data_IF_465477705054
#
_entry.id   IF_465477705054
#
_cell.length_a   1.000
_cell.length_b   1.000
_cell.length_c   1.000
_cell.angle_alpha   90.00
_cell.angle_beta   90.00
_cell.angle_gamma   90.00
#
_symmetry.space_group_name_H-M   'P 1'
#
loop_
_entity.id
_entity.type
_entity.pdbx_description
1 polymer ?
#
# COMPACT_ATOMS: atom_id res chain seq x y z
N UNK A 1 -6.38 24.04 3.42
CA UNK A 1 -6.56 22.46 3.71
C UNK A 1 -7.37 21.83 3.60
N UNK A 2 -7.14 20.17 2.93
CA UNK A 2 -8.29 19.04 2.79
C UNK A 2 -9.19 18.99 4.03
N UNK A 3 -10.01 17.93 4.08
CA UNK A 3 -10.62 17.34 5.42
C UNK A 3 -9.68 16.19 5.76
N UNK A 4 -9.56 15.91 6.49
CA UNK A 4 -8.75 14.60 7.27
C UNK A 4 -10.08 13.46 6.64
N UNK A 5 -10.73 12.90 5.87
CA UNK A 5 -11.65 11.97 5.86
C UNK A 5 -11.06 10.85 5.50
N UNK A 6 -10.07 10.52 5.08
CA UNK A 6 -9.31 8.97 5.11
C UNK A 6 -8.97 8.89 6.50
N UNK A 7 -8.49 9.59 7.24
CA UNK A 7 -7.98 9.42 8.62
C UNK A 7 -9.54 8.99 9.50
N UNK A 8 -10.66 9.81 9.37
CA UNK A 8 -11.82 9.36 9.66
C UNK A 8 -12.19 7.47 9.30
N UNK A 9 -12.27 7.58 8.11
CA UNK A 9 -12.44 6.01 7.48
C UNK A 9 -11.80 5.47 7.69
N UNK A 10 -10.76 5.31 8.23
CA UNK A 10 -9.39 4.35 8.69
C UNK A 10 -10.11 3.87 10.36
N UNK A 11 -10.43 5.53 10.99
CA UNK A 11 -10.81 4.53 12.50
C UNK A 11 -12.07 4.36 12.74
N UNK A 12 -13.22 4.44 12.02
CA UNK A 12 -14.32 3.88 11.53
C UNK A 12 -14.21 2.34 11.16
N UNK A 13 -13.22 2.26 10.38
CA UNK A 13 -13.75 1.07 10.02
C UNK A 13 -13.19 -0.12 11.00
N UNK A 14 -11.70 0.78 11.95
CA UNK A 14 -10.82 0.20 12.80
C UNK A 14 -12.03 -0.20 14.26
N UNK A 15 -12.54 0.74 14.85
CA UNK A 15 -13.95 0.86 15.80
C UNK A 15 -14.78 -0.23 15.71
N UNK A 16 -15.36 -0.39 14.04
CA UNK A 16 -16.50 -0.95 13.81
C UNK A 16 -16.07 -2.79 13.53
N UNK A 17 -14.64 -3.08 13.22
CA UNK A 17 -14.10 -4.32 13.58
C UNK A 17 -14.09 -4.77 14.69
N UNK A 18 -13.77 -3.60 15.72
CA UNK A 18 -12.83 -4.48 17.09
C UNK A 18 -14.63 -4.51 17.46
N UNK A 19 -15.40 -3.62 17.73
CA UNK A 19 -16.80 -3.88 18.31
C UNK A 19 -17.50 -5.21 17.88
N UNK A 20 -17.60 -5.41 16.34
CA UNK A 20 -18.00 -6.59 15.62
C UNK A 20 -17.44 -8.19 16.50
N UNK A 21 -16.10 -8.06 16.24
CA UNK A 21 -15.62 -8.82 17.16
C UNK A 21 -15.76 -9.19 18.10
N UNK A 22 -15.70 -8.14 19.05
CA UNK A 22 -15.99 -8.49 20.85
C UNK A 22 -17.72 -8.58 20.61
N UNK A 23 -18.54 -8.04 19.87
CA UNK A 23 -19.22 -9.23 20.02
C UNK A 23 -20.09 -10.75 19.75
N UNK A 24 -19.06 -10.86 18.90
CA UNK A 24 -18.95 -11.88 17.60
C UNK A 24 -18.30 -12.85 18.98
N UNK A 25 -17.32 -12.66 19.50
CA UNK A 25 -16.38 -13.30 21.02
C UNK A 25 -17.95 -13.65 22.01
N UNK A 26 -18.24 -12.52 22.70
CA UNK A 26 -19.17 -12.58 23.73
C UNK A 26 -20.71 -14.08 23.51
N UNK A 27 -20.90 -13.78 21.73
CA UNK A 27 -21.88 -14.74 21.02
C UNK A 27 -21.30 -16.29 21.26
N UNK A 28 -19.70 -16.69 20.79
CA UNK A 28 -19.64 -17.35 21.01
C UNK A 28 -18.95 -18.28 22.37
N UNK A 29 -18.59 -17.52 23.65
CA UNK A 29 -18.07 -17.43 24.59
C UNK A 29 -20.01 -18.31 25.15
N UNK A 30 -21.43 -17.27 25.07
CA UNK A 30 -22.09 -18.30 25.32
C UNK A 30 -22.55 -19.28 24.77
N UNK A 31 -21.82 -20.00 23.79
CA UNK A 31 -22.59 -21.18 22.82
C UNK A 31 -21.05 -22.03 23.58
N UNK A 32 -20.59 -21.58 24.04
CA UNK A 32 -19.43 -22.79 24.54
C UNK A 32 -18.29 -22.56 23.63
N UNK A 33 -18.13 -22.08 22.73
CA UNK A 33 -17.03 -22.17 21.64
C UNK A 33 -15.81 -21.40 22.03
N UNK A 34 -15.05 -22.10 22.78
CA UNK A 34 -13.91 -21.16 23.47
C UNK A 34 -12.52 -21.36 22.51
N UNK A 35 -12.80 -22.15 21.37
CA UNK A 35 -11.45 -22.10 20.40
C UNK A 35 -11.58 -20.92 19.63
N UNK A 36 -13.17 -20.84 18.91
CA UNK A 36 -13.30 -19.75 17.58
C UNK A 36 -13.41 -18.41 18.98
N UNK A 37 -13.88 -18.13 19.68
CA UNK A 37 -13.79 -17.20 20.71
C UNK A 37 -12.15 -16.53 20.85
N UNK A 38 -11.34 -17.71 20.89
CA UNK A 38 -9.88 -17.77 21.28
C UNK A 38 -9.22 -16.95 19.89
N UNK A 39 -9.18 -17.57 18.85
CA UNK A 39 -8.90 -17.24 17.13
C UNK A 39 -9.26 -15.91 16.95
N UNK A 40 -11.30 -14.91 17.32
CA UNK A 40 -11.83 -14.35 16.63
C UNK A 40 -10.61 -13.02 17.81
N UNK A 41 -11.08 -13.02 19.07
CA UNK A 41 -9.82 -12.42 19.93
C UNK A 41 -8.48 -12.24 19.43
N UNK A 42 -7.72 -13.57 19.25
CA UNK A 42 -6.20 -13.17 18.76
C UNK A 42 -6.08 -12.25 17.64
N UNK A 43 -6.65 -12.74 16.39
CA UNK A 43 -6.62 -11.46 15.26
C UNK A 43 -6.99 -10.59 15.35
N UNK A 44 -7.94 -10.42 16.83
CA UNK A 44 -8.68 -8.53 16.94
C UNK A 44 -7.15 -7.76 17.75
N UNK A 45 -6.74 -8.45 19.01
CA UNK A 45 -5.81 -7.93 19.89
C UNK A 45 -4.42 -8.23 19.15
N UNK A 46 -4.12 -8.66 18.25
CA UNK A 46 -2.32 -8.48 18.18
C UNK A 46 -2.32 -7.61 17.02
N UNK A 47 -2.62 -7.53 16.13
CA UNK A 47 -2.88 -6.08 15.50
C UNK A 47 -3.59 -5.04 15.86
N UNK A 48 -3.83 -4.85 16.65
CA UNK A 48 -4.51 -3.63 17.56
C UNK A 48 -3.21 -3.17 18.52
N UNK A 49 -2.63 -4.02 18.99
CA UNK A 49 -1.17 -4.06 19.99
C UNK A 49 -0.58 -3.31 19.04
N UNK A 50 0.03 -3.90 17.98
CA UNK A 50 0.83 -3.67 16.77
C UNK A 50 0.61 -2.61 16.16
N UNK A 51 -0.82 -1.79 16.09
CA UNK A 51 -0.96 -0.65 15.41
C UNK A 51 -1.06 0.66 16.87
N UNK A 52 -1.30 0.72 17.89
CA UNK A 52 -0.83 1.46 18.89
C UNK A 52 1.00 1.44 19.22
N UNK A 53 1.54 0.18 19.30
CA UNK A 53 3.16 0.65 19.15
C UNK A 53 3.35 1.62 18.07
N UNK A 54 2.89 1.03 16.92
CA UNK A 54 3.48 1.70 15.19
C UNK A 54 3.03 3.55 15.55
N UNK A 55 1.41 3.45 16.68
CA UNK A 55 1.34 5.46 16.55
C UNK A 55 2.32 5.89 17.88
N UNK A 56 2.65 5.12 18.70
CA UNK A 56 3.64 5.69 19.75
C UNK A 56 4.98 5.88 19.04
N UNK A 57 5.35 4.78 18.35
CA UNK A 57 6.91 4.94 18.03
C UNK A 57 6.77 6.43 17.17
N UNK A 58 6.36 6.05 15.94
CA UNK A 58 5.97 7.17 14.92
C UNK A 58 5.74 8.61 15.59
N UNK A 59 5.05 9.04 16.20
CA UNK A 59 4.89 9.94 16.82
C UNK A 59 5.35 10.46 18.20
N UNK A 60 6.65 9.90 18.14
CA UNK A 60 7.58 9.89 19.41
C UNK A 60 6.92 10.46 20.73
N UNK A 61 5.53 10.28 21.29
CA UNK A 61 4.91 9.94 21.96
C UNK A 61 5.72 9.76 23.71
N UNK A 62 6.35 8.69 23.53
CA UNK A 62 7.56 8.37 24.92
C UNK A 62 8.11 9.37 24.97
N UNK A 63 8.69 10.18 24.25
CA UNK A 63 9.67 11.35 24.32
C UNK A 63 8.98 12.54 24.56
N UNK A 64 7.68 12.77 24.72
CA UNK A 64 6.70 14.32 25.09
C UNK A 64 6.03 13.52 26.64
N UNK A 65 6.23 14.46 27.50
CA UNK A 65 5.77 14.51 28.71
C UNK A 65 4.02 14.43 29.03
N UNK A 66 3.40 13.20 28.08
CA UNK A 66 2.23 13.32 27.87
C UNK A 66 1.77 11.99 28.64
N UNK A 67 1.70 11.49 30.07
CA UNK A 67 1.30 10.02 30.33
C UNK A 67 -0.03 9.66 30.36
N UNK A 68 -1.25 10.89 29.96
CA UNK A 68 -2.42 11.10 29.62
C UNK A 68 -2.73 9.76 28.27
N UNK A 69 -1.89 10.77 27.61
CA UNK A 69 -2.09 10.33 25.84
C UNK A 69 -1.63 8.63 26.03
N UNK A 70 -0.24 8.14 26.80
CA UNK A 70 0.48 7.10 26.88
C UNK A 70 -0.64 5.86 27.31
N UNK A 71 -1.23 6.47 28.17
CA UNK A 71 -2.32 5.53 28.76
C UNK A 71 -3.36 5.10 28.19
N UNK A 72 -3.69 6.29 27.29
CA UNK A 72 -5.11 6.28 26.41
C UNK A 72 -4.87 5.14 25.63
N UNK A 73 -3.22 5.42 24.89
CA UNK A 73 -2.64 4.08 23.69
C UNK A 73 -2.94 3.05 24.28
N UNK A 74 -2.26 2.80 25.83
CA UNK A 74 -2.46 1.83 26.51
C UNK A 74 -4.10 0.92 26.36
N UNK A 75 -4.86 1.52 26.87
CA UNK A 75 -6.56 1.29 26.78
C UNK A 75 -7.08 1.03 25.09
N UNK A 76 -6.03 1.01 23.88
CA UNK A 76 -6.74 0.82 22.68
C UNK A 76 -7.26 1.88 21.74
N UNK A 77 -7.65 3.48 22.60
CA UNK A 77 -7.97 4.34 22.41
C UNK A 77 -7.08 5.24 21.64
N UNK A 78 -5.73 4.76 21.51
CA UNK A 78 -4.76 5.64 20.51
C UNK A 78 -5.20 6.13 19.04
N UNK A 79 -5.90 5.15 18.25
CA UNK A 79 -6.14 5.45 17.00
C UNK A 79 -7.36 6.60 17.24
N UNK A 80 -8.42 7.00 17.65
CA UNK A 80 -9.49 8.13 18.47
C UNK A 80 -8.96 8.90 18.40
N UNK A 81 -8.28 8.58 19.63
CA UNK A 81 -7.54 10.39 19.92
C UNK A 81 -6.93 10.77 19.09
N UNK A 82 -5.84 10.10 18.74
CA UNK A 82 -4.81 10.73 17.15
C UNK A 82 -5.99 11.08 16.04
N UNK A 83 -7.35 10.94 15.25
CA UNK A 83 -7.92 11.18 14.78
C UNK A 83 -8.90 12.58 15.26
N UNK A 84 -9.22 12.63 16.66
CA UNK A 84 -9.74 13.92 17.28
C UNK A 84 -8.53 14.75 17.39
N UNK A 85 -6.72 14.54 17.50
CA UNK A 85 -6.01 15.69 17.26
C UNK A 85 -5.70 16.73 15.32
N UNK A 86 -5.71 14.80 14.93
CA UNK A 86 -6.25 16.02 13.69
C UNK A 86 -7.37 16.46 12.69
N UNK A 87 -8.41 16.72 13.64
CA UNK A 87 -9.52 17.16 12.90
C UNK A 87 -9.66 18.31 14.58
N UNK A 88 -8.76 18.56 15.37
CA UNK A 88 -8.63 19.48 15.97
C UNK A 88 -7.99 20.50 15.30
N UNK A 89 -6.36 19.94 14.39
CA UNK A 89 -5.72 20.85 13.87
C UNK A 89 -6.29 21.37 12.91
N UNK A 90 -6.97 20.56 12.29
CA UNK A 90 -8.03 20.92 11.12
C UNK A 90 -8.54 22.69 11.03
N UNK A 91 -9.51 22.40 12.34
CA UNK A 91 -10.19 23.30 12.73
C UNK A 91 -9.91 24.51 13.22
N UNK A 92 -8.43 24.23 14.10
CA UNK A 92 -7.48 25.62 14.50
C UNK A 92 -6.86 26.09 13.22
N UNK A 93 -6.30 25.78 11.80
CA UNK A 93 -5.88 25.87 11.00
C UNK A 93 -6.45 27.76 10.23
N UNK A 94 -5.42 28.37 10.15
CA UNK A 94 -6.11 29.89 10.20
C UNK A 94 -6.45 30.48 11.32
N UNK A 95 -6.33 30.34 12.68
CA UNK A 95 -6.55 31.14 13.78
C UNK A 95 -4.78 31.19 14.69
N UNK A 96 -4.11 30.28 14.52
CA UNK A 96 -2.93 30.64 14.91
C UNK A 96 -1.60 29.73 14.00
N UNK A 97 -1.02 30.42 13.43
CA UNK A 97 -0.23 29.96 12.26
C UNK A 97 1.37 30.50 12.60
N UNK A 98 1.96 29.50 12.41
CA UNK A 98 3.41 30.15 13.00
C UNK A 98 4.25 30.30 12.05
N UNK A 99 4.67 31.13 11.99
CA UNK A 99 5.41 31.90 10.66
C UNK A 99 6.38 31.17 10.23
N UNK A 100 7.10 29.83 10.53
CA UNK A 100 7.37 28.92 10.15
C UNK A 100 7.06 28.02 8.54
N UNK A 101 7.64 27.66 8.04
CA UNK A 101 7.33 26.89 6.67
C UNK A 101 8.21 26.02 6.26
N UNK A 102 7.77 25.17 6.06
CA UNK A 102 8.52 24.12 5.39
C UNK A 102 8.14 24.04 3.92
N UNK A 103 9.37 24.33 3.28
CA UNK A 103 9.19 24.45 1.52
C UNK A 103 9.71 22.93 0.89
N UNK A 104 9.06 22.66 0.11
CA UNK A 104 8.71 21.18 -0.30
C UNK A 104 8.57 21.40 -2.17
N UNK A 105 9.72 20.98 -2.30
CA UNK A 105 9.89 21.46 -4.00
C UNK A 105 9.67 19.82 -4.73
N UNK A 106 8.21 20.19 -5.89
CA UNK A 106 7.91 18.69 -6.27
C UNK A 106 8.03 19.47 -7.94
N UNK A 107 8.12 18.25 -8.68
CA UNK A 107 7.97 18.95 -10.09
C UNK A 107 6.36 18.17 -10.67
N UNK A 108 5.85 19.35 -11.40
CA UNK A 108 4.74 19.29 -11.81
C UNK A 108 5.06 18.37 -13.43
N UNK A 109 3.87 17.27 -13.29
CA UNK A 109 3.72 16.66 -14.40
C UNK A 109 3.47 17.27 -15.66
N UNK A 110 4.75 17.16 -16.51
CA UNK A 110 4.80 17.76 -18.11
C UNK A 110 3.55 17.79 -18.94
N UNK A 111 2.39 18.51 -18.87
CA UNK A 111 1.54 18.79 -19.82
C UNK A 111 2.24 18.63 -21.70
N UNK A 112 3.21 19.58 -21.68
CA UNK A 112 3.64 19.92 -22.92
C UNK A 112 5.47 19.49 -23.08
N UNK A 113 5.77 18.96 -22.51
CA UNK A 113 7.24 18.61 -22.25
C UNK A 113 8.28 19.27 -21.31
N UNK A 114 7.50 20.34 -20.74
CA UNK A 114 8.33 21.17 -19.83
C UNK A 114 7.92 20.87 -18.26
N UNK A 115 9.04 20.11 -17.68
CA UNK A 115 8.44 20.01 -16.13
C UNK A 115 8.59 21.29 -15.18
N UNK A 116 7.73 21.98 -15.20
CA UNK A 116 7.89 23.18 -14.19
C UNK A 116 7.58 22.43 -12.80
N UNK A 117 9.31 22.93 -12.01
CA UNK A 117 8.95 22.90 -10.72
C UNK A 117 8.17 23.93 -9.93
N UNK A 118 7.40 23.26 -9.08
CA UNK A 118 6.63 24.07 -7.92
C UNK A 118 7.04 23.91 -6.76
N UNK A 119 7.54 25.38 -6.62
CA UNK A 119 7.80 25.25 -4.67
C UNK A 119 6.60 25.17 -4.12
N UNK A 120 5.78 24.46 -2.91
CA UNK A 120 5.23 24.02 -2.44
C UNK A 120 4.83 24.16 -0.75
N UNK A 121 5.08 25.40 -0.23
CA UNK A 121 5.18 26.21 0.83
C UNK A 121 4.09 25.78 1.78
N UNK A 122 4.24 24.71 2.47
CA UNK A 122 3.66 23.91 3.57
C UNK A 122 4.28 24.23 5.19
N UNK A 123 2.82 24.57 5.03
CA UNK A 123 2.43 25.58 6.61
C UNK A 123 3.03 24.57 7.60
N UNK A 124 3.32 24.48 8.98
CA UNK A 124 3.65 23.98 10.11
C UNK A 124 2.41 23.03 10.59
N UNK A 125 0.93 23.13 10.33
CA UNK A 125 -0.34 22.26 10.51
C UNK A 125 -0.29 21.36 9.25
N UNK A 126 -0.57 21.78 8.16
CA UNK A 126 -0.31 20.98 6.77
C UNK A 126 0.85 19.88 6.92
N UNK A 127 1.81 20.55 7.16
CA UNK A 127 3.10 19.35 7.59
C UNK A 127 2.83 17.99 8.61
N UNK A 128 2.16 18.78 9.56
CA UNK A 128 1.81 17.98 11.16
C UNK A 128 0.48 17.12 10.26
N UNK A 129 -0.69 17.47 9.55
CA UNK A 129 -1.74 16.79 9.32
C UNK A 129 -1.18 15.71 7.91
N UNK A 130 -0.24 16.03 7.31
CA UNK A 130 0.26 14.88 6.54
C UNK A 130 0.75 13.91 7.09
N UNK A 131 1.66 14.40 7.78
CA UNK A 131 2.53 13.14 8.71
C UNK A 131 1.34 12.11 9.46
N UNK A 132 0.19 12.66 9.89
CA UNK A 132 -0.86 12.16 10.52
C UNK A 132 -1.50 11.37 9.49
N UNK A 133 -1.66 11.40 7.88
CA UNK A 133 -2.53 10.74 7.52
C UNK A 133 -1.52 9.52 6.68
N UNK A 134 -0.05 9.99 7.02
CA UNK A 134 1.07 8.82 6.11
C UNK A 134 1.14 7.82 7.45
N UNK A 135 0.92 8.41 9.01
CA UNK A 135 0.84 7.17 9.88
C UNK A 135 -0.35 6.46 9.67
N UNK A 136 -1.61 7.04 9.76
CA UNK A 136 -2.62 6.20 9.30
C UNK A 136 -2.89 5.81 8.37
N UNK A 137 -2.12 5.79 7.09
CA UNK A 137 -1.79 5.17 6.10
C UNK A 137 -1.54 3.64 6.43
N UNK A 138 -0.40 3.57 6.75
CA UNK A 138 0.90 2.76 7.65
C UNK A 138 0.13 1.57 8.14
N UNK A 139 -0.76 2.50 9.60
CA UNK A 139 -1.40 1.14 10.48
C UNK A 139 -2.71 0.63 10.03
N UNK A 140 -3.30 1.68 8.84
CA UNK A 140 -4.52 0.49 8.35
C UNK A 140 -4.16 -0.57 7.36
N UNK A 141 -2.63 -0.76 6.76
CA UNK A 141 -2.30 -1.56 6.16
C UNK A 141 -2.25 -2.89 7.12
N UNK A 142 -1.58 -2.59 8.31
CA UNK A 142 -1.01 -3.78 8.99
C UNK A 142 -2.27 -4.04 10.05
N UNK A 143 -3.19 -3.26 10.02
CA UNK A 143 -4.44 -3.70 10.80
C UNK A 143 -5.00 -4.46 9.73
N UNK A 144 -4.90 -4.06 8.13
CA UNK A 144 -6.05 -5.15 7.39
C UNK A 144 -5.39 -6.19 6.89
N UNK A 145 -3.95 -6.52 6.88
CA UNK A 145 -3.02 -7.77 6.43
C UNK A 145 -2.91 -8.89 7.91
N UNK A 146 -2.59 -8.24 9.13
CA UNK A 146 -2.38 -8.88 10.10
C UNK A 146 -3.93 -9.07 11.00
N UNK A 147 -5.02 -8.34 10.96
CA UNK A 147 -5.27 -8.48 11.89
C UNK A 147 -7.43 -9.04 10.42
N UNK A 148 -7.61 -8.09 9.82
CA UNK A 148 -8.80 -8.09 8.77
C UNK A 148 -8.84 -9.28 8.01
N UNK A 149 -7.66 -9.75 7.57
CA UNK A 149 -7.28 -10.83 6.38
C UNK A 149 -7.77 -11.95 6.91
N UNK A 150 -6.84 -12.66 8.14
CA UNK A 150 -6.73 -13.48 9.09
C UNK A 150 -8.33 -13.65 9.87
N UNK A 151 -8.55 -12.54 9.94
CA UNK A 151 -10.15 -12.55 10.50
C UNK A 151 -10.95 -12.97 9.34
N UNK A 152 -11.15 -12.61 8.13
CA UNK A 152 -11.93 -12.80 7.30
C UNK A 152 -11.64 -14.24 7.10
N UNK A 153 -10.94 -14.59 6.93
CA UNK A 153 -10.36 -16.14 6.57
C UNK A 153 -11.36 -16.76 7.48
N UNK A 154 -10.63 -16.82 8.83
CA UNK A 154 -11.45 -17.70 10.19
C UNK A 154 -12.89 -17.88 10.23
N UNK A 155 -14.04 -16.36 10.00
CA UNK A 155 -14.93 -16.41 9.71
C UNK A 155 -15.59 -17.31 8.64
N UNK A 156 -15.27 -16.57 7.46
CA UNK A 156 -15.58 -17.53 6.26
C UNK A 156 -15.30 -19.22 6.49
N UNK A 157 -14.36 -19.72 6.81
CA UNK A 157 -14.37 -20.84 7.57
C UNK A 157 -14.87 -21.70 8.48
N UNK A 158 -15.48 -20.72 9.51
CA UNK A 158 -16.51 -21.30 10.32
C UNK A 158 -17.38 -21.21 9.69
N UNK A 159 -17.94 -20.64 8.61
CA UNK A 159 -19.26 -20.25 7.87
C UNK A 159 -19.66 -21.85 7.02
N UNK A 160 -18.40 -22.11 6.29
CA UNK A 160 -18.60 -23.19 5.54
C UNK A 160 -18.25 -24.21 6.36
N UNK A 161 -17.73 -24.67 7.66
CA UNK A 161 -18.13 -25.66 8.30
C UNK A 161 -19.22 -25.44 8.74
N UNK A 162 -20.24 -25.02 9.81
CA UNK A 162 -21.37 -24.93 10.39
C UNK A 162 -22.39 -24.65 9.49
N UNK A 163 -22.56 -24.80 7.69
CA UNK A 163 -23.20 -24.27 6.83
C UNK A 163 -24.13 -22.98 6.83
N UNK A 164 -24.24 -22.55 8.17
CA UNK A 164 -24.97 -21.24 8.76
C UNK A 164 -23.93 -19.95 8.44
N UNK A 165 -24.80 -18.70 8.22
CA UNK A 165 -23.91 -17.26 8.28
C UNK A 165 -24.79 -16.54 9.48
N UNK A 166 -24.83 -16.88 10.24
CA UNK A 166 -24.98 -15.95 11.74
C UNK A 166 -24.83 -14.24 11.21
N UNK A 167 -26.04 -13.50 11.67
CA UNK A 167 -25.58 -11.78 11.19
C UNK A 167 -24.41 -11.59 11.46
N UNK A 168 -24.08 -11.88 12.73
CA UNK A 168 -22.79 -11.32 13.59
C UNK A 168 -21.68 -11.78 12.22
N UNK A 169 -21.58 -13.13 11.88
CA UNK A 169 -20.48 -13.18 11.28
C UNK A 169 -20.32 -12.39 9.98
N UNK A 170 -21.06 -12.30 9.49
CA UNK A 170 -21.19 -11.87 7.96
C UNK A 170 -21.01 -10.56 8.31
N UNK A 171 -21.84 -9.41 8.94
CA UNK A 171 -21.31 -8.58 9.65
C UNK A 171 -19.88 -8.09 9.39
N UNK A 172 -18.88 -8.98 10.20
CA UNK A 172 -17.98 -9.15 10.48
C UNK A 172 -16.98 -9.55 9.36
N UNK A 173 -17.36 -10.37 8.86
CA UNK A 173 -16.89 -10.41 7.40
C UNK A 173 -16.77 -9.57 6.39
N UNK A 174 -18.32 -8.70 6.38
CA UNK A 174 -18.25 -7.61 5.45
C UNK A 174 -17.43 -6.19 5.77
N UNK A 175 -17.29 -6.06 7.19
CA UNK A 175 -16.34 -5.18 7.67
C UNK A 175 -15.07 -5.46 7.57
N UNK A 176 -14.80 -6.38 7.70
CA UNK A 176 -12.67 -7.03 7.55
C UNK A 176 -12.74 -6.93 6.27
N UNK A 177 -13.64 -7.35 5.06
CA UNK A 177 -13.46 -7.03 3.90
C UNK A 177 -13.06 -5.82 2.89
N UNK A 178 -13.40 -4.72 3.71
CA UNK A 178 -14.19 -3.56 3.70
C UNK A 178 -12.43 -2.84 4.18
N UNK A 179 -12.47 -3.24 5.34
CA UNK A 179 -11.20 -2.86 5.72
C UNK A 179 -9.60 -3.33 4.87
N UNK A 180 -9.89 -4.61 4.82
CA UNK A 180 -8.91 -5.36 3.69
C UNK A 180 -8.38 -4.41 2.42
N UNK A 181 -9.78 -4.01 1.55
CA UNK A 181 -9.35 -3.70 0.27
C UNK A 181 -9.54 -2.03 0.66
N UNK A 182 -9.54 -1.39 1.49
CA UNK A 182 -9.18 0.15 1.85
C UNK A 182 -7.56 0.60 2.34
N UNK A 183 -7.03 -1.11 2.85
CA UNK A 183 -5.87 -0.75 3.79
C UNK A 183 -4.91 -1.26 2.31
N UNK A 184 -5.33 -2.46 1.41
CA UNK A 184 -4.67 -2.49 0.01
C UNK A 184 -4.69 -0.96 -0.77
N UNK A 185 -5.91 -0.32 -1.09
CA UNK A 185 -6.06 0.96 -1.67
C UNK A 185 -4.82 2.05 -1.03
N UNK A 186 -5.16 1.77 -0.18
CA UNK A 186 -3.65 2.84 0.68
C UNK A 186 -2.61 2.83 0.48
N UNK A 187 -2.11 1.11 0.61
CA UNK A 187 -0.66 0.93 0.43
C UNK A 187 -0.43 0.74 -1.11
N UNK A 188 -1.55 0.59 -2.32
CA UNK A 188 -1.29 1.00 -3.51
C UNK A 188 -0.87 2.65 -4.08
N UNK A 189 -2.16 3.26 -3.47
CA UNK A 189 -2.11 4.86 -3.52
C UNK A 189 -0.36 5.28 -2.94
N UNK A 190 0.35 4.99 -1.73
CA UNK A 190 1.33 5.04 -0.80
C UNK A 190 2.77 4.85 -2.02
N UNK A 191 2.34 3.38 -1.90
CA UNK A 191 3.28 3.02 -3.02
C UNK A 191 3.40 3.80 -4.30
N UNK A 192 2.42 4.59 -5.17
CA UNK A 192 2.92 5.39 -6.16
C UNK A 192 3.02 7.13 -5.97
N UNK A 193 3.19 7.00 -4.61
CA UNK A 193 3.36 8.27 -4.14
C UNK A 193 4.73 8.22 -3.67
N UNK A 194 5.17 7.26 -3.22
CA UNK A 194 6.83 7.00 -2.91
C UNK A 194 7.77 7.33 -4.07
N UNK A 195 7.23 5.99 -4.91
CA UNK A 195 7.81 5.87 -6.32
C UNK A 195 7.59 7.64 -7.24
N UNK A 196 6.77 8.22 -7.22
CA UNK A 196 7.02 9.43 -7.58
C UNK A 196 6.69 10.23 -7.02
N UNK A 197 7.44 10.35 -5.99
CA UNK A 197 7.77 11.60 -4.83
C UNK A 197 8.10 12.89 -5.53
N UNK A 198 9.25 12.73 -6.51
CA UNK A 198 9.50 13.90 -7.26
C UNK A 198 8.41 14.54 -8.18
N UNK A 199 7.16 14.11 -8.27
CA UNK A 199 6.12 14.85 -8.43
C UNK A 199 5.11 14.93 -7.83
N UNK A 200 4.35 16.13 -8.23
CA UNK A 200 3.00 16.22 -7.43
C UNK A 200 1.80 15.11 -8.20
N UNK A 201 1.82 14.21 -7.51
CA UNK A 201 1.10 12.79 -8.02
C UNK A 201 -0.55 13.37 -7.21
N UNK A 202 -1.91 13.99 -8.10
CA UNK A 202 -3.20 13.59 -7.72
C UNK A 202 -3.82 13.15 -8.19
N UNK A 203 -4.29 11.92 -7.89
CA UNK A 203 -5.08 10.45 -8.17
C UNK A 203 -6.65 10.90 -7.99
N UNK A 204 -6.93 10.47 -9.32
CA UNK A 204 -8.17 10.72 -10.31
C UNK A 204 -9.21 9.77 -9.26
N UNK A 205 -10.72 10.12 -9.02
CA UNK A 205 -11.90 9.61 -8.55
C UNK A 205 -12.00 8.34 -9.01
N UNK A 206 -11.78 8.19 -10.19
CA UNK A 206 -12.17 6.94 -10.61
C UNK A 206 -11.06 5.45 -11.15
N UNK A 207 -9.60 6.46 -10.56
CA UNK A 207 -8.42 5.32 -10.15
C UNK A 207 -8.66 4.73 -8.99
N UNK A 208 -9.03 5.64 -8.01
CA UNK A 208 -9.55 4.79 -6.62
C UNK A 208 -10.55 3.53 -6.77
N UNK A 209 -12.00 4.05 -7.73
CA UNK A 209 -12.77 2.69 -8.17
C UNK A 209 -12.10 1.85 -8.59
N UNK A 210 -11.33 1.55 -9.62
CA UNK A 210 -10.53 1.03 -10.63
C UNK A 210 -9.76 0.05 -9.38
N UNK A 211 -8.93 0.44 -8.41
CA UNK A 211 -8.30 -0.28 -7.40
C UNK A 211 -8.93 -0.80 -6.52
N UNK A 212 -10.11 -0.17 -6.19
CA UNK A 212 -10.79 -0.71 -5.30
C UNK A 212 -11.93 -2.35 -5.80
N UNK A 213 -12.20 -2.23 -7.21
CA UNK A 213 -12.47 -3.96 -7.43
C UNK A 213 -11.26 -4.39 -8.09
N UNK A 214 -10.16 -4.11 -8.61
CA UNK A 214 -8.95 -4.74 -8.39
C UNK A 214 -8.65 -5.70 -7.07
N UNK A 215 -8.57 -4.80 -6.07
CA UNK A 215 -8.73 -5.34 -4.90
C UNK A 215 -9.46 -6.12 -4.14
N UNK A 216 -10.35 -5.92 -4.29
CA UNK A 216 -11.87 -6.71 -4.27
C UNK A 216 -11.53 -8.22 -4.56
N UNK A 217 -11.50 -8.09 -5.77
CA UNK A 217 -11.61 -10.01 -6.31
C UNK A 217 -10.34 -10.42 -6.38
N UNK A 218 -9.35 -9.66 -6.30
CA UNK A 218 -7.96 -10.35 -5.76
C UNK A 218 -8.10 -11.18 -4.38
N UNK A 219 -8.30 -10.31 -3.53
CA UNK A 219 -8.37 -10.86 -2.22
C UNK A 219 -9.23 -11.80 -1.98
N UNK A 220 -10.58 -11.80 -2.48
CA UNK A 220 -11.95 -12.03 -2.04
C UNK A 220 -11.91 -13.31 -2.68
N UNK A 221 -11.15 -13.46 -3.66
CA UNK A 221 -11.06 -14.77 -4.79
C UNK A 221 -9.66 -15.80 -3.52
N UNK A 222 -8.89 -15.09 -3.41
CA UNK A 222 -7.69 -15.95 -2.73
C UNK A 222 -8.20 -16.47 -1.02
N UNK A 223 -8.41 -15.81 -0.46
CA UNK A 223 -9.79 -15.99 0.76
C UNK A 223 -10.43 -17.11 0.68
N UNK A 224 -11.42 -17.14 -0.79
CA UNK A 224 -12.27 -18.43 -0.45
C UNK A 224 -11.97 -19.51 -1.40
N UNK A 225 -10.66 -19.40 -1.83
CA UNK A 225 -9.92 -20.82 -2.57
C UNK A 225 -9.08 -21.11 -1.08
N UNK A 226 -8.70 -20.28 0.10
CA UNK A 226 -7.76 -20.73 0.95
C UNK A 226 -9.00 -21.36 1.37
N UNK A 227 -9.95 -20.67 1.98
CA UNK A 227 -10.97 -21.50 3.20
C UNK A 227 -11.74 -22.85 2.54
N UNK A 228 -11.95 -22.75 0.99
CA UNK A 228 -12.19 -24.14 0.60
C UNK A 228 -11.40 -25.13 0.39
N UNK A 229 -9.88 -24.91 0.17
CA UNK A 229 -8.91 -26.08 0.17
C UNK A 229 -8.79 -26.10 1.88
N UNK A 230 -9.13 -25.39 3.03
CA UNK A 230 -9.04 -25.47 4.16
C UNK A 230 -9.97 -26.53 5.18
N UNK A 231 -11.17 -26.29 4.10
CA UNK A 231 -12.26 -26.61 4.93
C UNK A 231 -12.16 -28.87 4.63
N UNK A 232 -11.29 -28.98 3.53
CA UNK A 232 -11.22 -31.02 3.21
C UNK A 232 -9.74 -30.77 4.16
N UNK A 233 -8.92 -29.92 3.38
CA UNK A 233 -7.26 -30.39 3.88
C UNK A 233 -7.02 -29.61 5.15
N UNK A 234 -7.55 -30.14 5.98
CA UNK A 234 -7.29 -28.68 7.13
C UNK A 234 -5.71 -29.10 7.88
N UNK A 235 -5.36 -30.20 7.92
CA UNK A 235 -3.56 -30.56 8.07
C UNK A 235 -2.73 -29.43 6.97
N UNK A 236 -3.01 -29.54 5.60
CA UNK A 236 -1.92 -28.96 4.54
C UNK A 236 -1.92 -27.36 4.42
N UNK A 237 -3.22 -27.02 5.47
CA UNK A 237 -3.60 -25.71 4.91
C UNK A 237 -2.63 -24.69 5.42
N UNK A 238 -1.78 -25.20 7.08
CA UNK A 238 -1.08 -24.40 7.89
C UNK A 238 0.51 -24.40 7.08
N UNK A 239 1.18 -25.38 6.70
CA UNK A 239 2.13 -25.81 5.43
C UNK A 239 1.77 -25.17 4.49
N UNK A 240 0.87 -25.18 3.63
CA UNK A 240 0.44 -23.97 2.33
C UNK A 240 0.74 -23.04 2.50
N UNK A 241 0.16 -22.43 3.38
CA UNK A 241 0.13 -20.92 4.37
C UNK A 241 1.61 -20.26 4.53
N UNK A 242 1.94 -21.15 5.11
CA UNK A 242 3.71 -21.10 5.92
C UNK A 242 4.56 -20.98 4.94
N UNK A 243 4.31 -22.23 4.00
CA UNK A 243 5.65 -22.44 2.20
C UNK A 243 5.27 -20.70 2.14
N UNK A 244 4.10 -20.57 1.63
CA UNK A 244 3.78 -18.96 0.75
C UNK A 244 4.72 -18.09 1.90
N UNK A 245 4.52 -18.26 2.88
CA UNK A 245 4.90 -16.76 3.69
C UNK A 245 6.33 -16.66 4.01
N UNK A 246 6.75 -17.66 3.74
CA UNK A 246 8.47 -17.64 4.18
C UNK A 246 8.91 -17.33 3.01
N UNK A 247 8.54 -17.91 1.72
CA UNK A 247 9.03 -17.81 0.77
C UNK A 247 9.04 -16.10 0.20
N UNK A 248 7.88 -15.34 0.38
CA UNK A 248 7.64 -14.14 0.27
C UNK A 248 8.85 -13.36 1.42
N UNK A 249 8.73 -13.94 2.50
CA UNK A 249 9.30 -13.76 3.75
C UNK A 249 11.11 -13.63 3.06
N UNK A 250 11.53 -14.36 2.53
CA UNK A 250 13.03 -14.69 2.32
C UNK A 250 13.38 -13.94 1.50
N UNK A 251 12.24 -13.77 0.26
CA UNK A 251 12.82 -13.17 -1.28
C UNK A 251 13.45 -12.10 -1.37
N UNK A 252 12.82 -10.88 -0.17
CA UNK A 252 13.79 -9.76 -0.26
C UNK A 252 15.14 -9.67 0.17
N UNK A 253 15.05 -10.61 1.22
CA UNK A 253 16.92 -10.77 1.99
C UNK A 253 17.34 -11.82 1.56
N UNK A 254 16.90 -12.20 0.60
CA UNK A 254 17.81 -13.06 -0.95
C UNK A 254 18.21 -12.86 -1.83
N UNK A 255 17.27 -11.26 -2.03
CA UNK A 255 18.22 -10.35 -3.46
C UNK A 255 19.18 -9.54 -2.83
N UNK A 256 19.04 -9.00 -1.31
CA UNK A 256 20.32 -8.31 -0.66
C UNK A 256 21.31 -9.04 -0.30
N UNK A 257 21.57 -10.36 0.18
CA UNK A 257 22.40 -11.07 0.13
C UNK A 257 23.14 -11.58 -1.19
N UNK A 258 22.77 -11.37 -2.31
CA UNK A 258 23.32 -11.63 -3.46
C UNK A 258 23.27 -10.26 -4.06
N UNK A 259 22.96 -9.38 -3.61
CA UNK A 259 23.71 -7.79 -4.25
C UNK A 259 24.94 -7.60 -3.42
N UNK A 260 25.58 -8.17 -2.25
CA UNK A 260 26.34 -7.49 -1.43
C UNK A 260 26.81 -6.13 -1.25
N UNK A 261 25.51 -5.58 -1.02
CA UNK A 261 25.66 -4.03 -0.23
C UNK A 261 25.60 -4.27 0.84
N UNK A 262 26.30 -3.52 1.59
CA UNK A 262 27.13 -2.98 3.04
C UNK A 262 25.04 -2.63 3.87
N UNK A 263 25.12 -2.98 4.97
CA UNK A 263 24.08 -3.21 5.42
C UNK A 263 23.64 -1.67 5.82
N UNK A 264 22.43 -1.55 5.43
CA UNK A 264 22.08 -0.16 5.80
C UNK A 264 22.31 0.76 7.00
N UNK A 265 22.79 1.36 6.85
CA UNK A 265 23.89 2.31 8.30
C UNK A 265 22.58 3.43 8.52
N UNK A 266 21.31 2.72 9.37
CA UNK A 266 20.54 4.03 9.68
C UNK A 266 19.63 4.58 9.09
N UNK A 267 18.60 3.72 8.99
CA UNK A 267 17.36 4.14 8.06
C UNK A 267 16.48 5.67 8.99
N UNK A 268 16.66 5.75 10.21
CA UNK A 268 16.68 7.01 10.71
C UNK A 268 18.16 7.16 11.02
N UNK A 269 18.52 8.07 11.46
CA UNK A 269 19.88 8.92 12.51
C UNK A 269 19.91 8.27 13.89
N UNK A 270 18.67 8.31 14.26
CA UNK A 270 18.00 8.07 15.64
C UNK A 270 17.81 6.32 16.27
N UNK A 271 18.26 6.02 15.19
CA UNK A 271 17.57 4.09 15.39
C UNK A 271 19.45 3.38 15.64
N UNK A 272 19.25 2.22 16.64
CA UNK A 272 20.46 1.55 16.62
C UNK A 272 20.40 0.96 15.32
N UNK A 273 21.81 -0.28 15.58
CA UNK A 273 22.00 -1.32 14.28
C UNK A 273 20.77 -2.07 14.67
N UNK A 274 20.56 -2.46 15.52
CA UNK A 274 19.78 -3.96 16.22
C UNK A 274 17.81 -2.95 15.90
N UNK A 275 17.73 -1.74 16.09
CA UNK A 275 16.51 -1.38 15.95
C UNK A 275 16.02 -1.50 14.19
N UNK A 276 17.26 -1.41 13.59
CA UNK A 276 17.30 -1.16 12.52
C UNK A 276 16.92 -2.43 11.19
N UNK A 277 17.78 -3.31 11.72
CA UNK A 277 17.50 -4.62 11.59
C UNK A 277 16.25 -5.26 12.30
N UNK A 278 15.66 -4.69 13.20
CA UNK A 278 14.15 -4.88 13.62
C UNK A 278 13.24 -4.09 13.00
N UNK A 279 13.38 -3.25 12.71
CA UNK A 279 12.21 -2.65 11.80
C UNK A 279 12.33 -3.21 10.17
N UNK A 280 13.23 -3.84 9.65
CA UNK A 280 13.54 -4.20 8.30
C UNK A 280 12.84 -5.65 8.45
N UNK A 281 13.24 -6.46 9.82
CA UNK A 281 12.65 -7.46 9.74
C UNK A 281 10.72 -6.97 10.30
N UNK A 282 10.27 -6.16 10.46
CA UNK A 282 9.29 -6.15 10.23
C UNK A 282 8.29 -5.62 9.42
N UNK A 283 9.02 -4.95 8.20
CA UNK A 283 8.58 -4.53 7.24
C UNK A 283 8.50 -5.76 6.02
N UNK A 284 9.70 -6.69 5.90
CA UNK A 284 9.60 -7.77 5.11
C UNK A 284 8.78 -9.12 6.04
N UNK A 285 8.22 -9.31 7.15
CA UNK A 285 7.24 -10.26 7.42
C UNK A 285 5.68 -9.44 7.51
N UNK A 286 5.54 -7.98 7.41
CA UNK A 286 4.63 -7.29 6.32
C UNK A 286 4.45 -7.20 5.52
N UNK A 287 5.48 -7.66 4.41
CA UNK A 287 5.80 -7.62 2.96
C UNK A 287 4.83 -8.74 2.36
N UNK A 288 5.63 -9.73 3.56
CA UNK A 288 5.28 -11.40 3.27
C UNK A 288 3.71 -11.26 3.59
N UNK A 289 3.30 -11.16 4.47
CA UNK A 289 2.12 -11.16 4.78
C UNK A 289 0.75 -10.55 3.86
N UNK A 290 0.91 -9.09 3.37
CA UNK A 290 0.49 -8.44 2.08
C UNK A 290 0.70 -9.54 1.08
N UNK A 291 2.23 -10.04 0.73
CA UNK A 291 1.82 -10.85 -0.48
C UNK A 291 1.19 -12.13 -0.46
N UNK A 292 0.75 -12.77 0.63
CA UNK A 292 0.37 -14.14 0.79
C UNK A 292 -1.22 -14.02 0.31
N UNK A 293 -1.74 -12.54 0.65
CA UNK A 293 -3.18 -12.29 0.18
C UNK A 293 -3.58 -11.64 -1.44
N UNK A 294 -2.36 -10.77 -1.59
CA UNK A 294 -2.75 -9.73 -2.83
C UNK A 294 -1.29 -9.23 -3.12
N UNK A 295 -1.57 -8.74 -4.35
CA UNK A 295 0.06 -8.11 -5.17
C UNK A 295 0.69 -6.93 -4.58
N UNK A 296 1.53 -7.17 -3.45
CA UNK A 296 2.13 -5.50 -2.74
C UNK A 296 2.52 -4.87 -3.97
N UNK A 297 2.13 -3.94 -4.09
CA UNK A 297 2.58 -2.67 -4.82
C UNK A 297 4.05 -2.11 -3.97
N UNK A 298 4.15 -2.38 -2.88
CA UNK A 298 5.39 -1.71 -2.39
C UNK A 298 5.84 -2.76 -2.53
N UNK A 299 7.03 -3.00 -3.30
CA UNK A 299 8.47 -4.34 -3.89
C UNK A 299 9.39 -4.08 -3.15
N UNK A 300 9.80 -4.49 -2.09
CA UNK A 300 11.05 -4.08 -1.16
C UNK A 300 12.31 -4.60 -2.16
N UNK A 301 13.14 -3.46 -1.76
CA UNK A 301 14.27 -3.29 -2.69
C UNK A 301 15.59 -3.32 -1.69
N UNK A 302 15.95 -3.95 -0.74
CA UNK A 302 16.98 -3.17 0.82
C UNK A 302 18.24 -3.26 0.37
N UNK A 303 18.46 -3.15 -0.87
CA UNK A 303 19.77 -2.75 -1.16
C UNK A 303 19.68 -1.48 -1.96
N UNK A 304 18.41 -0.74 -1.98
CA UNK A 304 18.04 0.87 -2.34
C UNK A 304 18.07 1.62 -0.88
N UNK A 305 18.69 2.46 -1.00
CA UNK A 305 18.16 3.77 0.33
C UNK A 305 17.22 3.84 0.12
N UNK A 306 16.29 4.05 -0.36
CA UNK A 306 14.45 4.19 -0.16
C UNK A 306 13.87 2.86 0.04
N UNK A 307 14.53 1.51 0.14
CA UNK A 307 13.93 0.44 0.33
C UNK A 307 12.49 -0.22 -0.69
N UNK A 308 12.18 0.43 -1.67
CA UNK A 308 11.53 0.44 -2.61
C UNK A 308 12.20 0.20 -4.03
N UNK A 309 11.72 -0.16 -4.58
CA UNK A 309 12.38 -0.76 -6.14
C UNK A 309 11.03 0.36 -6.91
N UNK A 310 11.98 1.26 -7.55
CA UNK A 310 11.56 2.38 -8.33
C UNK A 310 11.41 1.99 -9.62
N UNK A 311 11.77 1.07 -10.10
CA UNK A 311 11.32 0.59 -11.38
C UNK A 311 10.75 -0.47 -11.27
N UNK A 312 9.66 -0.34 -12.22
CA UNK A 312 8.16 -1.19 -12.49
C UNK A 312 8.52 -2.11 -13.46
N UNK A 313 8.81 -2.88 -12.81
CA UNK A 313 8.95 -4.79 -13.54
C UNK A 313 7.75 -5.81 -13.83
N UNK A 314 7.11 -5.26 -14.96
CA UNK A 314 6.25 -5.94 -15.47
C UNK A 314 6.20 -7.38 -15.49
N UNK A 315 7.47 -7.51 -15.81
CA UNK A 315 7.58 -9.32 -15.29
C UNK A 315 8.05 -9.90 -13.99
N UNK A 316 7.53 -9.20 -13.02
CA UNK A 316 7.59 -9.43 -11.21
C UNK A 316 5.83 -9.38 -11.32
N UNK A 317 5.39 -8.59 -11.78
CA UNK A 317 3.86 -8.78 -11.73
C UNK A 317 3.27 -9.77 -11.77
N UNK A 318 3.53 -9.91 -13.71
CA UNK A 318 3.11 -10.90 -14.64
C UNK A 318 3.35 -12.26 -14.04
N UNK A 319 4.76 -12.84 -13.66
CA UNK A 319 4.85 -13.93 -12.89
C UNK A 319 4.19 -14.02 -11.47
N UNK A 320 4.07 -13.01 -10.65
CA UNK A 320 3.17 -13.28 -9.51
C UNK A 320 2.06 -13.52 -9.68
N UNK A 321 0.87 -12.77 -10.41
CA UNK A 321 -0.28 -13.48 -11.13
C UNK A 321 -0.54 -14.71 -11.95
N UNK A 322 0.66 -15.21 -12.33
CA UNK A 322 0.54 -16.39 -13.37
C UNK A 322 0.69 -17.35 -12.39
N UNK A 323 1.83 -17.63 -11.31
CA UNK A 323 1.67 -18.20 -9.98
C UNK A 323 0.73 -18.76 -9.47
N UNK A 324 0.18 -17.41 -8.80
CA UNK A 324 -1.10 -17.07 -8.05
C UNK A 324 -2.15 -17.91 -8.46
N UNK A 325 -2.49 -17.79 -10.22
CA UNK A 325 -3.62 -18.22 -10.57
C UNK A 325 -3.37 -20.13 -10.80
N UNK A 326 -2.45 -20.25 -11.02
CA UNK A 326 -1.71 -21.68 -11.28
C UNK A 326 -2.09 -22.29 -10.05
N UNK A 327 -1.66 -21.49 -8.87
CA UNK A 327 -1.74 -21.93 -7.50
C UNK A 327 -3.02 -21.85 -7.04
N UNK A 328 -3.87 -20.94 -7.22
CA UNK A 328 -5.29 -21.22 -6.98
C UNK A 328 -6.15 -22.96 -7.86
N UNK A 329 -5.53 -23.01 -9.09
CA UNK A 329 -6.40 -23.66 -9.99
C UNK A 329 -5.72 -25.10 -8.86
N UNK A 330 -4.62 -25.35 -8.60
CA UNK A 330 -4.42 -26.25 -8.05
C UNK A 330 -4.91 -26.83 -6.71
N UNK A 331 -5.49 -25.79 -5.84
CA UNK A 331 -6.38 -25.51 -4.40
C UNK A 331 -7.01 -25.73 -4.88
N UNK A 332 -7.85 -24.94 -6.06
CA UNK A 332 -9.82 -25.70 -5.83
C UNK A 332 -9.70 -27.27 -6.67
N UNK A 333 -8.41 -27.62 -7.43
CA UNK A 333 -8.88 -28.90 -7.73
C UNK A 333 -8.43 -30.29 -6.81
N UNK A 334 -7.51 -29.72 -6.28
CA UNK A 334 -7.12 -30.64 -4.65
C UNK A 334 -8.55 -30.56 -4.17
N UNK A 335 -9.31 -29.48 -3.63
CA UNK A 335 -10.55 -29.46 -3.13
C UNK A 335 -11.63 -30.06 -4.09
N UNK A 336 -12.13 -29.92 -4.84
CA UNK A 336 -12.68 -30.88 -5.62
C UNK A 336 -12.63 -32.07 -5.95
N UNK A 337 -10.86 -32.93 -5.81
CA UNK A 337 -10.59 -33.94 -5.86
C UNK A 337 -11.37 -34.76 -4.74
N UNK A 338 -10.85 -33.87 -3.74
CA UNK A 338 -11.29 -34.45 -1.64
C UNK A 338 -12.38 -34.24 -0.78
N UNK A 339 -13.42 -34.03 -2.28
CA UNK A 339 -14.54 -33.18 -1.34
C UNK A 339 -15.71 -34.33 -0.74
N UNK A 340 -16.14 -34.50 0.36
CA UNK A 340 -17.28 -35.01 0.81
C UNK A 340 -18.73 -34.98 0.31
N UNK A 341 -19.47 -36.05 0.42
CA UNK A 341 -20.95 -36.19 0.09
C UNK A 341 -21.20 -34.50 0.82
N UNK A 342 -20.88 -34.03 1.80
CA UNK A 342 -21.54 -33.02 2.23
C UNK A 342 -21.28 -31.96 2.10
N UNK A 343 -20.78 -31.80 0.47
CA UNK A 343 -20.57 -30.15 -0.27
C UNK A 343 -21.37 -30.41 -1.32
N UNK A 344 -22.12 -32.09 -1.59
CA UNK A 344 -22.65 -32.20 -2.99
C UNK A 344 -23.79 -31.56 -3.39
N UNK A 345 -24.71 -30.42 -2.40
CA UNK A 345 -25.44 -29.63 -2.78
C UNK A 345 -24.80 -28.03 -3.46
N UNK A 346 -23.46 -28.27 -3.15
CA UNK A 346 -23.25 -26.62 -4.27
C UNK A 346 -22.68 -27.14 -5.30
N UNK A 347 -23.26 -26.36 -6.25
CA UNK A 347 -22.72 -26.90 -7.96
C UNK A 347 -21.28 -26.36 -8.07
N UNK A 348 -19.92 -27.34 -7.39
CA UNK A 348 -18.82 -27.06 -7.60
C UNK A 348 -18.40 -26.87 -8.84
N UNK A 349 -18.75 -26.98 -10.19
CA UNK A 349 -18.35 -26.17 -11.35
C UNK A 349 -18.33 -25.16 -11.58
N UNK A 350 -19.52 -24.41 -11.42
CA UNK A 350 -20.36 -23.06 -11.35
C UNK A 350 -18.95 -22.34 -10.17
N UNK A 351 -18.79 -22.97 -8.61
CA UNK A 351 -18.14 -21.98 -8.07
C UNK A 351 -16.70 -22.14 -8.52
N UNK A 352 -16.17 -23.29 -8.89
CA UNK A 352 -14.64 -22.96 -9.45
C UNK A 352 -14.77 -22.35 -10.74
N UNK A 353 -15.48 -22.11 -11.10
CA UNK A 353 -15.43 -21.13 -12.72
C UNK A 353 -15.75 -20.08 -12.28
N UNK A 354 -16.53 -19.58 -10.96
CA UNK A 354 -16.94 -18.30 -10.63
C UNK A 354 -16.05 -17.62 -10.19
N UNK A 355 -14.90 -18.43 -9.41
CA UNK A 355 -13.45 -18.30 -8.57
C UNK A 355 -12.77 -17.88 -9.84
N UNK A 356 -12.65 -18.52 -10.93
CA UNK A 356 -11.76 -17.93 -12.03
C UNK A 356 -11.94 -17.18 -12.50
N UNK A 357 -13.64 -16.56 -12.98
CA UNK A 357 -13.88 -15.17 -13.62
C UNK A 357 -13.52 -14.06 -12.37
N UNK A 358 -13.45 -13.97 -11.41
CA UNK A 358 -13.66 -13.14 -10.38
C UNK A 358 -11.73 -13.15 -10.50
N UNK A 359 -11.15 -13.76 -10.48
CA UNK A 359 -9.98 -14.05 -10.72
C UNK A 359 -8.80 -12.88 -11.65
N UNK A 360 -10.16 -13.51 -12.96
CA UNK A 360 -9.88 -12.84 -14.50
C UNK A 360 -10.14 -11.35 -13.93
N UNK A 361 -11.38 -11.11 -13.69
CA UNK A 361 -11.96 -9.87 -13.42
C UNK A 361 -11.14 -8.58 -12.74
N UNK A 362 -10.23 -9.24 -11.65
CA UNK A 362 -8.80 -8.69 -10.79
C UNK A 362 -7.82 -8.31 -11.80
N UNK A 363 -7.54 -9.37 -12.21
CA UNK A 363 -6.61 -9.31 -13.12
C UNK A 363 -6.64 -7.89 -14.54
N UNK A 364 -8.04 -7.80 -15.26
CA UNK A 364 -8.97 -6.87 -16.30
C UNK A 364 -8.97 -5.62 -15.51
N UNK A 365 -8.94 -5.23 -14.19
CA UNK A 365 -9.31 -4.18 -13.50
C UNK A 365 -7.64 -3.53 -12.93
N UNK A 366 -6.73 -4.40 -12.89
CA UNK A 366 -5.64 -3.83 -12.92
C UNK A 366 -5.06 -3.77 -13.71
N UNK A 367 -5.14 -4.14 -15.61
CA UNK A 367 -4.73 -3.55 -16.21
C UNK A 367 -5.37 -2.29 -16.91
N UNK A 368 -6.91 -2.41 -16.57
CA UNK A 368 -7.44 -0.79 -16.85
C UNK A 368 -7.15 0.08 -15.84
N UNK A 369 -6.60 -0.46 -14.76
CA UNK A 369 -6.06 0.73 -13.49
C UNK A 369 -4.66 1.50 -14.40
N UNK A 370 -3.47 0.96 -14.66
CA UNK A 370 -2.59 1.12 -15.36
C UNK A 370 -2.71 1.60 -16.68
N UNK A 371 -3.59 1.31 -17.47
CA UNK A 371 -3.69 1.80 -19.12
C UNK A 371 -4.50 3.04 -19.12
N UNK A 372 -5.10 3.31 -18.00
CA UNK A 372 -6.34 4.29 -17.88
C UNK A 372 -6.69 5.30 -17.19
N UNK A 373 -6.51 4.94 -16.04
CA UNK A 373 -6.17 5.44 -14.58
C UNK A 373 -4.96 5.93 -13.74
N UNK A 374 -3.96 5.53 -14.24
CA UNK A 374 -2.23 5.80 -13.08
C UNK A 374 -2.25 7.23 -14.03
N UNK A 375 -2.19 7.63 -12.69
CA UNK A 375 -2.01 9.16 -12.21
C UNK A 375 -0.81 10.06 -13.33
N UNK A 376 0.35 8.60 -13.25
CA UNK A 376 1.89 9.51 -14.01
C UNK A 376 1.73 8.19 -15.33
N UNK A 377 0.73 7.65 -16.18
CA UNK A 377 0.54 7.66 -16.77
C UNK A 377 1.49 7.75 -18.82
N UNK A 378 1.44 8.88 -18.51
CA UNK A 378 2.21 9.65 -19.75
C UNK A 378 3.88 9.31 -19.58
N UNK A 379 4.36 9.17 -18.24
CA UNK A 379 5.58 8.82 -18.26
C UNK A 379 6.38 7.52 -18.48
N UNK A 380 4.94 6.53 -18.80
CA UNK A 380 5.25 5.02 -19.55
C UNK A 380 5.93 5.51 -20.65
N UNK A 381 7.13 4.44 -21.38
CA UNK A 381 7.65 4.56 -22.18
C UNK A 381 6.99 3.76 -22.87
N UNK A 382 5.90 2.50 -22.51
CA UNK A 382 5.79 1.72 -23.55
C UNK A 382 4.27 1.69 -22.66
N UNK A 383 2.88 0.80 -23.62
CA UNK A 383 1.81 0.35 -23.18
C UNK A 383 1.89 -0.75 -21.84
N UNK A 384 1.17 -0.94 -21.23
CA UNK A 384 1.27 -1.89 -20.12
C UNK A 384 0.67 -3.31 -21.16
N UNK A 385 0.18 -3.34 -22.12
CA UNK A 385 0.21 -4.47 -23.25
C UNK A 385 0.94 -4.83 -23.41
N UNK A 386 1.97 -4.10 -24.03
CA UNK A 386 2.89 -4.20 -24.56
C UNK A 386 4.10 -4.83 -23.59
N UNK A 387 4.51 -4.42 -22.47
CA UNK A 387 5.18 -5.14 -21.75
C UNK A 387 4.80 -6.81 -21.21
N UNK A 388 3.21 -6.46 -21.08
CA UNK A 388 2.99 -7.94 -21.01
C UNK A 388 3.32 -8.62 -22.20
N UNK A 389 3.21 -8.22 -23.69
CA UNK A 389 3.64 -9.07 -24.68
C UNK A 389 4.53 -9.31 -24.72
N UNK A 390 6.11 -8.49 -24.53
CA UNK A 390 7.31 -8.57 -24.58
C UNK A 390 7.61 -9.72 -23.29
N UNK A 391 6.66 -10.23 -22.47
CA UNK A 391 7.03 -11.22 -21.55
C UNK A 391 6.67 -12.00 -22.16
N UNK A 392 5.99 -12.10 -22.93
CA UNK A 392 5.23 -13.88 -23.68
C UNK A 392 5.93 -14.10 -24.69
N UNK A 393 7.10 -13.37 -24.99
CA UNK A 393 8.22 -13.77 -26.52
C UNK A 393 7.72 -14.10 -27.62
N UNK A 394 6.69 -13.14 -28.24
CA UNK A 394 6.18 -13.05 -29.09
C UNK A 394 7.15 -12.06 -30.24
N UNK A 395 7.59 -12.10 -31.14
CA UNK A 395 8.21 -10.92 -32.35
C UNK A 395 7.46 -10.04 -32.59
N UNK A 396 8.31 -8.67 -31.94
CA UNK A 396 7.61 -7.05 -32.73
C UNK A 396 6.91 -7.15 -33.89
N UNK A 397 5.83 -6.56 -33.94
CA UNK A 397 4.70 -5.49 -35.21
C UNK A 397 5.47 -4.63 -34.90
N UNK A 398 5.54 -3.91 -35.93
CA UNK A 398 6.52 -2.25 -36.29
C UNK A 398 5.40 -1.67 -35.88
N UNK A 399 6.20 -0.26 -34.76
CA UNK A 399 5.45 0.81 -34.17
C UNK A 399 4.69 1.45 -35.63
N UNK A 400 3.67 2.22 -35.70
CA UNK A 400 2.94 3.19 -36.57
C UNK A 400 3.40 4.23 -35.64
N UNK A 401 3.88 4.69 -36.08
CA UNK A 401 4.21 6.64 -35.39
C UNK A 401 3.15 7.60 -35.91
N UNK A 402 2.51 7.77 -34.97
CA UNK A 402 1.26 8.49 -34.65
C UNK A 402 2.46 9.86 -34.69
N UNK A 403 2.34 10.68 -35.55
CA UNK A 403 2.66 11.96 -36.19
C UNK A 403 1.90 13.08 -35.11
N UNK A 404 2.77 13.56 -34.13
CA UNK A 404 1.87 14.70 -32.96
C UNK A 404 2.04 15.73 -34.13
N UNK A 405 0.83 16.30 -33.79
CA UNK A 405 0.17 17.82 -34.77
C UNK A 405 1.55 18.99 -34.16
N UNK A 406 1.83 19.55 -34.94
CA UNK A 406 2.69 21.02 -34.76
C UNK A 406 1.64 21.75 -34.09
N UNK A 407 2.21 22.43 -32.59
CA UNK A 407 1.51 23.51 -32.03
C UNK A 407 2.59 24.42 -32.81
N UNK A 408 1.34 25.52 -33.30
CA UNK A 408 1.62 26.83 -34.16
C UNK A 408 2.37 28.12 -33.58
N UNK A 409 3.18 27.90 -33.37
CA UNK A 409 3.72 29.22 -32.51
C UNK A 409 3.08 30.52 -33.62
N UNK A 410 2.43 31.02 -33.33
CA UNK A 410 2.00 32.87 -33.48
C UNK A 410 2.98 33.66 -34.12
N UNK A 411 4.01 33.88 -34.53
CA UNK A 411 4.95 35.08 -34.26
C UNK A 411 4.51 36.25 -34.26
N UNK A 412 4.35 37.06 -33.75
CA UNK A 412 4.16 38.62 -33.43
C UNK A 412 5.48 39.06 -33.34
N UNK A 413 5.62 39.55 -34.98
CA UNK A 413 6.83 40.93 -35.15
C UNK A 413 6.70 41.79 -34.36
N UNK A 414 7.50 42.97 -33.80
CA UNK A 414 7.56 44.09 -33.55
C UNK A 414 9.52 44.60 -33.59
N UNK A 415 9.60 45.55 -34.19
CA UNK A 415 10.61 46.22 -34.90
C UNK A 415 11.46 46.65 -33.40
N UNK A 416 13.01 46.54 -34.50
CA UNK A 416 13.73 47.43 -33.87
C UNK A 416 14.47 48.48 -34.89
N UNK A 417 14.78 49.73 -33.85
CA UNK A 417 16.10 50.52 -34.43
C UNK A 417 16.68 51.09 -33.15
N UNK A 418 17.77 51.12 -33.09
CA UNK A 418 19.19 51.44 -34.14
C UNK A 418 20.18 51.25 -33.13
N UNK A 419 21.66 51.17 -33.44
CA UNK A 419 22.75 51.66 -32.95
C UNK A 419 23.17 52.46 -31.98
N UNK A 420 24.18 52.08 -31.22
CA UNK A 420 25.67 52.32 -31.48
C UNK A 420 26.68 52.47 -30.41
N UNK A 421 28.20 51.67 -31.19
CA UNK A 421 29.14 52.41 -30.85
C UNK A 421 29.97 50.90 -29.51
N UNK A 422 30.89 50.39 -30.60
CA UNK A 422 32.13 49.73 -30.03
C UNK A 422 32.82 50.45 -29.24
N UNK A 423 33.73 49.42 -28.18
CA UNK A 423 35.23 49.82 -27.46
C UNK A 423 35.71 48.73 -26.65
N UNK A 424 36.63 48.04 -27.38
CA UNK A 424 37.28 46.79 -26.76
C UNK A 424 38.42 47.65 -26.05
N UNK A 425 38.67 46.26 -24.84
CA UNK A 425 39.70 46.21 -24.02
C UNK A 425 39.89 44.85 -23.38
N UNK A 426 40.95 43.83 -23.66
CA UNK A 426 41.62 42.72 -22.86
C UNK A 426 41.73 42.40 -21.56
N UNK A 427 42.17 41.38 -21.44
CA UNK A 427 41.66 40.54 -20.16
C UNK A 427 42.91 40.34 -19.25
N UNK A 428 42.69 40.30 -18.01
CA UNK A 428 43.43 40.05 -16.50
C UNK A 428 43.22 38.94 -16.01
N UNK A 429 43.98 37.94 -16.05
CA UNK A 429 44.85 36.92 -15.42
C UNK A 429 45.23 37.73 -13.82
N UNK A 430 44.22 36.65 -12.75
CA UNK A 430 45.75 36.77 -11.73
C UNK A 430 44.30 35.64 -10.47
N UNK A 431 45.39 34.22 -10.70
CA UNK A 431 45.56 34.04 -9.22
C UNK A 431 44.97 33.85 -8.01
N UNK A 432 44.58 32.71 -7.26
CA UNK A 432 45.31 32.11 -5.98
C UNK A 432 44.24 32.47 -4.93
N UNK A 433 43.60 31.83 -4.09
CA UNK A 433 43.52 31.73 -2.25
C UNK A 433 42.96 30.70 -1.86
N UNK A 434 43.82 29.88 -1.60
CA UNK A 434 42.39 28.71 -0.80
C UNK A 434 42.59 29.09 0.22
N UNK A 435 41.47 29.16 0.91
CA UNK A 435 41.60 29.04 2.86
C UNK A 435 40.44 27.99 2.96
N UNK A 436 40.88 27.20 4.35
CA UNK A 436 40.25 25.95 4.55
C UNK A 436 39.52 26.34 5.95
N UNK A 437 38.35 25.12 6.20
CA UNK A 437 38.13 24.91 7.60
C UNK A 437 37.10 26.32 7.74
N UNK A 438 36.03 25.97 8.84
CA UNK A 438 34.94 24.73 9.44
C UNK A 438 34.39 25.43 10.53
N UNK A 439 33.55 24.37 11.12
CA UNK A 439 32.68 24.66 12.20
C UNK A 439 31.42 25.60 11.89
N UNK A 440 30.27 25.30 12.27
CA UNK A 440 29.83 24.84 13.44
C UNK A 440 28.41 23.89 12.74
#
# INVERSE_FOLDING_TARGET
MRLPSSVLVSVSLFTAETTAALYLSTTYRSAGDQIWQGFTLLFTLVPCVLVQLTLIFIHRDLSRDRPLILLLHLLQLGPVIRCLDAFCIYGSSGKVEEPYVTITRKKQMPRCGQAEEVEHELGQAEGKLVAHRAAFARTSVIQAFLGSAPQLTLQLYICVLQKDVSIGRGTLMVISLLSIVYGALRCNILAIKIRYDDYAVSVHPMAYVCVLLWRSFEIATRVAVLVLFGSVLKAWLLPVVMLSFFAFFLQPWASFWRSGSPFPESIEKTLTRVGTATALAMLTFLYAGINVFCWSAVQLKLDDPDLIDKNYGWRRATAYYSIRFVENIVLTSLWFSNRTEIYRQVDAPVLELLLFLSYAFAVFFMLLFYQCCHPCRHLFSSSSVQGLWKCCGSPQVPAVSCSRPACTQGKVSLESPDQAKDVEHEPISSTNGEISQCLC
#
